data_IF_904189910627
#
_entry.id   IF_904189910627
#
_cell.length_a   1.000
_cell.length_b   1.000
_cell.length_c   1.000
_cell.angle_alpha   90.00
_cell.angle_beta   90.00
_cell.angle_gamma   90.00
#
_symmetry.space_group_name_H-M   'P 1'
#
loop_
_entity.id
_entity.type
_entity.pdbx_description
1 polymer ?
#
# COMPACT_ATOMS: atom_id res chain seq x y z
N UNK A 1 24.27 -38.29 -12.88
CA UNK A 1 22.24 -37.81 -12.71
C UNK A 1 21.69 -38.88 -13.06
N UNK A 2 21.04 -39.10 -12.32
CA UNK A 2 19.73 -40.20 -12.01
C UNK A 2 18.27 -39.90 -12.46
N UNK A 3 17.56 -40.70 -13.75
CA UNK A 3 15.99 -39.89 -13.85
C UNK A 3 15.42 -41.18 -13.46
N UNK A 4 13.91 -41.03 -12.56
CA UNK A 4 13.24 -42.16 -12.13
C UNK A 4 12.08 -41.75 -13.22
N UNK A 5 11.66 -43.05 -13.95
CA UNK A 5 10.16 -42.49 -14.58
C UNK A 5 10.55 -42.91 -16.16
N UNK A 6 9.38 -42.99 -16.89
CA UNK A 6 9.84 -43.42 -18.40
C UNK A 6 9.80 -41.94 -19.03
N UNK A 7 11.37 -41.40 -18.79
CA UNK A 7 11.85 -40.90 -19.67
C UNK A 7 12.75 -41.30 -20.34
N UNK A 8 12.31 -41.05 -21.59
CA UNK A 8 12.73 -40.99 -22.93
C UNK A 8 14.39 -40.10 -23.40
N UNK A 9 15.35 -40.32 -22.71
CA UNK A 9 16.18 -39.79 -22.24
C UNK A 9 17.45 -40.01 -23.23
N UNK A 10 17.82 -41.31 -23.69
CA UNK A 10 18.58 -41.81 -24.10
C UNK A 10 18.11 -41.58 -25.85
N UNK A 11 16.93 -41.44 -26.23
CA UNK A 11 16.49 -40.79 -27.59
C UNK A 11 16.94 -39.57 -27.89
N UNK A 12 16.78 -38.32 -26.41
CA UNK A 12 16.94 -37.14 -26.49
C UNK A 12 18.64 -36.49 -26.98
N UNK A 13 19.73 -37.78 -26.38
CA UNK A 13 20.89 -37.14 -26.58
C UNK A 13 21.80 -37.80 -27.43
N UNK A 14 22.66 -37.58 -27.48
CA UNK A 14 23.88 -38.37 -28.54
C UNK A 14 25.53 -38.62 -27.83
N UNK A 15 25.80 -39.53 -27.33
CA UNK A 15 27.58 -39.70 -27.48
C UNK A 15 28.31 -38.49 -28.07
N UNK A 16 28.57 -37.72 -27.10
CA UNK A 16 29.91 -36.30 -27.43
C UNK A 16 29.12 -35.33 -27.02
N UNK A 17 27.35 -35.33 -26.93
CA UNK A 17 27.14 -34.12 -27.25
C UNK A 17 27.01 -33.41 -25.63
N UNK A 18 27.31 -31.97 -25.53
CA UNK A 18 27.64 -31.42 -24.17
C UNK A 18 26.43 -30.64 -24.03
N UNK A 19 25.88 -30.88 -22.70
CA UNK A 19 24.55 -30.65 -21.87
C UNK A 19 24.63 -30.14 -20.94
N UNK A 20 23.86 -29.16 -20.09
CA UNK A 20 23.86 -28.28 -18.90
C UNK A 20 22.91 -29.07 -18.16
N UNK A 21 23.16 -29.73 -17.06
CA UNK A 21 22.52 -30.05 -16.07
C UNK A 21 22.27 -29.31 -14.75
N UNK A 22 20.84 -28.90 -15.02
CA UNK A 22 20.24 -28.16 -13.81
C UNK A 22 19.44 -28.56 -12.64
N UNK A 23 19.72 -29.09 -11.36
CA UNK A 23 18.96 -29.63 -10.84
C UNK A 23 19.42 -29.45 -9.10
N UNK A 24 18.74 -29.78 -7.96
CA UNK A 24 18.89 -30.06 -6.60
C UNK A 24 20.44 -30.89 -6.14
N UNK A 25 21.58 -30.84 -5.83
CA UNK A 25 22.64 -31.37 -5.88
C UNK A 25 21.99 -32.22 -4.58
N UNK A 26 22.82 -33.70 -4.37
CA UNK A 26 22.56 -34.50 -3.38
C UNK A 26 23.94 -35.11 -3.41
N UNK A 27 24.78 -34.38 -2.05
CA UNK A 27 26.31 -35.12 -1.78
C UNK A 27 26.45 -36.15 -1.23
N UNK A 28 26.96 -37.21 -1.67
CA UNK A 28 27.13 -38.62 -0.61
C UNK A 28 28.43 -38.60 0.55
N UNK A 29 28.08 -39.48 1.38
CA UNK A 29 29.15 -39.64 2.13
C UNK A 29 30.84 -39.58 1.87
N UNK A 30 30.58 -40.00 0.22
CA UNK A 30 31.82 -40.50 -0.65
C UNK A 30 32.20 -39.08 -0.97
N UNK A 31 31.55 -37.98 -1.17
CA UNK A 31 32.03 -36.67 -1.51
C UNK A 31 31.80 -36.96 -3.02
N UNK A 32 30.49 -37.69 -3.64
CA UNK A 32 30.15 -37.62 -5.08
C UNK A 32 29.22 -36.78 -4.53
N UNK A 33 28.66 -36.09 -5.94
CA UNK A 33 27.44 -35.43 -6.31
C UNK A 33 26.34 -36.19 -6.66
N UNK A 34 25.00 -36.27 -6.61
CA UNK A 34 24.05 -37.17 -7.47
C UNK A 34 23.28 -35.96 -8.00
N UNK A 35 22.63 -35.91 -8.88
CA UNK A 35 21.29 -35.05 -9.58
C UNK A 35 20.35 -36.34 -9.41
N UNK A 36 19.03 -35.87 -9.16
CA UNK A 36 17.93 -36.77 -9.49
C UNK A 36 16.93 -36.17 -10.49
N UNK A 37 16.39 -36.98 -11.25
CA UNK A 37 15.69 -35.97 -11.69
C UNK A 37 15.86 -34.28 -12.81
N UNK A 38 17.11 -34.32 -12.83
CA UNK A 38 17.47 -32.67 -13.22
C UNK A 38 16.92 -32.52 -14.64
N UNK A 39 17.01 -31.24 -14.90
CA UNK A 39 16.78 -30.93 -16.38
C UNK A 39 18.11 -30.66 -16.56
N UNK A 40 17.96 -31.55 -18.06
CA UNK A 40 19.13 -31.41 -19.01
C UNK A 40 18.87 -30.38 -20.35
N UNK A 41 19.59 -29.42 -20.69
CA UNK A 41 19.52 -28.22 -22.17
C UNK A 41 20.60 -28.71 -22.81
N UNK A 42 20.34 -29.08 -24.08
CA UNK A 42 21.34 -28.91 -25.31
C UNK A 42 21.86 -27.87 -25.88
N UNK A 43 23.43 -27.86 -25.68
CA UNK A 43 23.82 -26.66 -26.32
C UNK A 43 24.21 -27.16 -27.75
N UNK A 44 23.87 -25.75 -28.33
CA UNK A 44 24.01 -26.27 -30.21
C UNK A 44 25.47 -25.18 -30.14
N UNK A 45 25.96 -24.30 -29.40
CA UNK A 45 27.15 -23.53 -30.12
C UNK A 45 27.95 -23.76 -28.60
N UNK A 46 29.21 -23.96 -29.38
CA UNK A 46 30.16 -23.47 -28.11
C UNK A 46 30.86 -22.45 -27.51
N UNK A 47 30.07 -21.51 -28.38
CA UNK A 47 30.30 -20.10 -27.31
C UNK A 47 29.28 -19.41 -26.48
N UNK A 48 28.15 -20.43 -26.61
CA UNK A 48 26.98 -20.89 -25.56
C UNK A 48 27.87 -21.29 -24.05
N UNK A 49 28.83 -22.39 -24.43
CA UNK A 49 29.88 -23.20 -23.29
C UNK A 49 31.15 -22.23 -22.92
N UNK A 50 31.14 -21.20 -23.42
CA UNK A 50 32.08 -20.38 -23.12
C UNK A 50 31.77 -18.77 -21.79
N UNK A 51 30.48 -19.38 -21.89
CA UNK A 51 29.69 -18.65 -20.75
C UNK A 51 28.89 -19.34 -19.66
N UNK A 52 29.65 -20.57 -19.98
CA UNK A 52 29.26 -21.55 -18.47
C UNK A 52 29.94 -21.39 -17.35
N UNK A 53 29.78 -20.43 -16.89
CA UNK A 53 29.96 -20.24 -15.19
C UNK A 53 28.78 -18.65 -14.81
N UNK A 54 28.42 -18.74 -16.21
CA UNK A 54 27.20 -17.28 -15.76
C UNK A 54 25.55 -18.12 -15.36
N UNK A 55 24.90 -17.21 -15.09
CA UNK A 55 24.05 -17.40 -14.21
C UNK A 55 22.42 -17.54 -15.69
N UNK A 56 21.91 -18.58 -15.92
CA UNK A 56 21.19 -19.57 -16.71
C UNK A 56 19.90 -18.53 -16.21
N UNK A 57 19.12 -17.72 -16.82
CA UNK A 57 17.71 -16.94 -16.52
C UNK A 57 16.35 -18.82 -17.12
N UNK A 58 15.77 -19.18 -15.79
CA UNK A 58 15.25 -20.06 -15.72
C UNK A 58 13.43 -19.38 -16.53
N UNK A 59 12.64 -19.51 -17.79
CA UNK A 59 11.47 -18.74 -17.82
C UNK A 59 10.50 -19.88 -17.44
N UNK A 60 9.59 -19.08 -16.74
CA UNK A 60 8.70 -19.90 -16.58
C UNK A 60 7.70 -20.68 -17.82
N UNK A 61 7.34 -21.74 -17.85
CA UNK A 61 6.90 -22.66 -19.10
C UNK A 61 5.87 -21.88 -20.16
N UNK A 62 5.99 -22.07 -20.87
CA UNK A 62 5.14 -21.23 -21.91
C UNK A 62 4.34 -22.79 -23.33
N UNK A 63 3.59 -22.80 -22.89
CA UNK A 63 2.97 -23.93 -24.31
C UNK A 63 4.10 -23.45 -25.77
N UNK A 64 4.72 -24.49 -26.37
CA UNK A 64 5.76 -24.46 -27.36
C UNK A 64 6.03 -23.56 -27.71
N UNK A 65 6.55 -23.21 -26.36
CA UNK A 65 8.28 -22.76 -26.53
C UNK A 65 9.36 -23.13 -25.43
N UNK A 66 10.20 -23.53 -25.71
CA UNK A 66 11.54 -24.09 -24.84
C UNK A 66 12.01 -22.43 -24.27
N UNK A 67 13.22 -22.76 -22.65
CA UNK A 67 13.75 -21.53 -22.19
C UNK A 67 14.81 -21.62 -22.92
N UNK A 68 14.89 -22.23 -23.84
CA UNK A 68 16.24 -22.20 -25.13
C UNK A 68 16.18 -20.93 -26.13
N UNK A 69 14.52 -20.94 -26.53
CA UNK A 69 14.21 -20.34 -27.29
C UNK A 69 13.36 -19.19 -27.16
N UNK A 70 13.46 -18.99 -25.91
CA UNK A 70 13.02 -17.86 -25.43
C UNK A 70 14.36 -16.99 -25.10
N UNK A 71 15.54 -17.43 -24.72
CA UNK A 71 16.64 -16.91 -24.84
C UNK A 71 17.22 -16.40 -26.28
N UNK A 72 17.21 -17.12 -26.98
CA UNK A 72 17.41 -16.65 -28.46
C UNK A 72 16.89 -15.89 -28.96
N UNK A 73 15.20 -15.37 -28.76
CA UNK A 73 14.51 -14.68 -29.64
C UNK A 73 15.08 -13.51 -28.62
N UNK A 74 14.98 -13.30 -27.42
CA UNK A 74 15.57 -12.07 -26.61
C UNK A 74 16.83 -11.55 -26.50
N UNK A 75 18.03 -12.42 -27.31
CA UNK A 75 19.29 -11.69 -27.48
C UNK A 75 19.21 -11.21 -28.92
N UNK A 76 18.36 -11.90 -29.86
CA UNK A 76 17.87 -10.83 -30.79
C UNK A 76 17.19 -9.83 -31.13
N UNK A 77 16.46 -9.29 -29.75
CA UNK A 77 15.80 -8.57 -29.52
C UNK A 77 16.33 -7.55 -28.81
N UNK A 78 17.13 -7.59 -28.00
CA UNK A 78 18.08 -6.97 -26.83
C UNK A 78 19.41 -6.38 -28.59
N UNK A 79 19.70 -7.20 -29.00
CA UNK A 79 20.67 -6.41 -30.34
C UNK A 79 20.35 -5.75 -31.20
N UNK A 80 18.63 -5.62 -31.76
CA UNK A 80 17.83 -4.74 -32.40
C UNK A 80 17.75 -3.47 -31.82
N UNK A 81 17.31 -3.79 -30.35
CA UNK A 81 17.09 -2.64 -29.75
C UNK A 81 18.73 -1.92 -29.26
N UNK A 82 19.47 -2.67 -29.02
CA UNK A 82 21.09 -1.51 -28.66
C UNK A 82 21.37 -1.37 -30.47
N UNK A 83 21.38 -1.52 -31.48
CA UNK A 83 21.73 -0.71 -32.77
C UNK A 83 20.40 0.51 -33.26
N UNK A 84 19.57 0.35 -32.96
CA UNK A 84 18.41 1.01 -32.68
C UNK A 84 18.81 2.82 -32.09
N UNK A 85 18.92 3.42 -32.93
CA UNK A 85 19.61 4.81 -32.46
C UNK A 85 18.19 5.72 -32.20
N UNK A 86 17.00 4.84 -32.67
CA UNK A 86 15.86 5.76 -32.59
C UNK A 86 15.32 5.97 -31.18
N UNK A 87 15.34 7.12 -30.37
CA UNK A 87 15.03 7.92 -28.99
C UNK A 87 13.23 7.20 -28.83
N UNK A 88 12.93 6.77 -29.66
CA UNK A 88 11.18 5.98 -30.24
C UNK A 88 10.99 4.91 -29.88
N UNK A 89 11.36 4.34 -28.80
CA UNK A 89 11.17 2.80 -28.54
C UNK A 89 10.50 2.91 -27.46
N UNK A 90 8.96 2.75 -27.37
CA UNK A 90 8.10 2.78 -26.13
C UNK A 90 8.88 1.92 -24.99
N UNK A 91 8.57 2.29 -23.70
CA UNK A 91 8.73 1.33 -22.90
C UNK A 91 10.38 1.16 -22.44
N UNK A 92 11.59 1.60 -23.27
CA UNK A 92 12.90 1.39 -23.30
C UNK A 92 13.35 2.44 -22.10
N UNK A 93 12.76 3.81 -22.59
CA UNK A 93 13.13 4.97 -21.34
C UNK A 93 13.54 5.09 -20.08
N UNK A 94 14.76 5.50 -20.10
CA UNK A 94 14.76 5.43 -18.06
C UNK A 94 13.62 6.25 -17.38
N UNK A 95 13.17 5.70 -16.73
CA UNK A 95 11.83 6.68 -15.90
C UNK A 95 12.55 7.87 -15.34
N UNK A 96 13.99 7.46 -14.82
CA UNK A 96 14.85 8.55 -13.97
C UNK A 96 15.27 9.32 -14.97
N UNK A 97 15.22 11.06 -15.00
CA UNK A 97 16.08 12.02 -15.21
C UNK A 97 18.00 11.66 -15.68
N UNK A 98 18.02 11.94 -16.64
CA UNK A 98 19.50 11.35 -17.06
C UNK A 98 20.48 11.93 -15.78
N UNK A 99 20.07 13.24 -15.07
CA UNK A 99 21.20 14.02 -13.76
C UNK A 99 20.82 12.62 -12.64
N UNK A 100 20.40 12.21 -12.20
CA UNK A 100 19.68 11.23 -11.26
C UNK A 100 20.41 9.89 -11.36
N UNK A 101 20.68 9.71 -12.79
CA UNK A 101 21.15 8.34 -13.63
C UNK A 101 22.48 8.90 -13.31
N UNK A 102 23.20 9.89 -13.44
CA UNK A 102 24.29 9.95 -13.47
C UNK A 102 25.39 10.61 -11.98
N UNK A 103 24.53 11.19 -10.95
CA UNK A 103 24.45 11.48 -9.75
C UNK A 103 24.59 9.93 -8.87
N UNK A 104 24.02 8.99 -9.16
CA UNK A 104 23.74 7.63 -8.59
C UNK A 104 24.27 6.17 -9.27
N UNK A 105 25.25 6.67 -10.29
CA UNK A 105 26.15 5.90 -10.92
C UNK A 105 25.25 5.28 -11.32
N UNK A 106 24.02 4.95 -11.65
CA UNK A 106 23.08 3.96 -12.33
C UNK A 106 23.15 3.64 -13.39
N UNK A 107 22.51 2.11 -13.68
CA UNK A 107 22.84 2.01 -15.38
C UNK A 107 21.43 2.23 -15.75
N UNK A 108 21.30 2.33 -17.29
CA UNK A 108 20.19 2.63 -17.94
C UNK A 108 19.31 1.51 -18.17
N UNK A 109 18.30 1.49 -18.20
CA UNK A 109 17.31 0.58 -18.11
C UNK A 109 17.32 -0.72 -19.38
N UNK A 110 17.49 0.02 -20.75
CA UNK A 110 18.13 -1.39 -21.65
C UNK A 110 19.34 -2.02 -20.63
N UNK A 111 20.58 -2.11 -20.55
CA UNK A 111 21.58 -2.20 -19.92
C UNK A 111 20.72 -3.32 -19.02
N UNK A 112 19.99 -2.56 -18.05
CA UNK A 112 19.63 -3.57 -17.29
C UNK A 112 18.75 -4.72 -17.72
N UNK A 113 17.98 -4.32 -17.90
CA UNK A 113 17.13 -5.23 -18.81
C UNK A 113 18.19 -6.85 -19.95
N UNK A 114 18.99 -5.90 -20.41
CA UNK A 114 20.17 -6.65 -20.87
C UNK A 114 20.91 -7.90 -19.87
N UNK A 115 21.22 -7.48 -18.84
CA UNK A 115 22.29 -7.45 -17.31
C UNK A 115 21.02 -8.87 -16.71
N UNK A 116 19.72 -8.68 -16.34
CA UNK A 116 18.75 -9.29 -15.89
C UNK A 116 18.42 -10.52 -16.63
N UNK A 117 18.47 -10.77 -18.27
CA UNK A 117 18.61 -11.84 -18.82
C UNK A 117 19.80 -12.69 -18.49
N UNK A 118 20.62 -11.13 -18.93
CA UNK A 118 22.37 -12.08 -19.14
C UNK A 118 23.59 -11.63 -18.15
N UNK A 119 23.49 -11.78 -17.17
CA UNK A 119 24.26 -11.48 -15.97
C UNK A 119 25.79 -12.42 -16.35
N UNK A 120 26.73 -11.69 -16.27
CA UNK A 120 28.15 -11.97 -16.20
C UNK A 120 28.41 -12.45 -14.98
N UNK A 121 27.71 -12.30 -13.84
CA UNK A 121 27.89 -12.40 -12.80
C UNK A 121 26.69 -12.19 -11.16
N UNK A 122 27.15 -12.94 -10.60
CA UNK A 122 26.00 -12.14 -9.67
C UNK A 122 25.61 -10.81 -9.05
N UNK A 123 27.01 -9.78 -9.41
CA UNK A 123 26.97 -7.95 -8.73
C UNK A 123 25.80 -7.88 -10.26
N UNK A 124 26.30 -8.02 -11.17
CA UNK A 124 25.27 -7.66 -12.19
C UNK A 124 24.08 -7.72 -11.99
N UNK A 125 24.00 -9.42 -11.85
CA UNK A 125 22.18 -9.66 -11.81
C UNK A 125 21.50 -8.75 -10.71
N UNK A 126 22.36 -8.36 -9.60
CA UNK A 126 21.67 -7.87 -8.26
C UNK A 126 21.55 -6.28 -8.48
N UNK A 127 22.73 -5.30 -9.38
CA UNK A 127 22.18 -4.60 -9.69
C UNK A 127 21.41 -4.58 -10.41
N UNK A 128 21.00 -4.84 -11.90
CA UNK A 128 20.37 -5.11 -12.99
C UNK A 128 18.57 -5.30 -12.31
N UNK A 129 18.68 -6.02 -11.09
CA UNK A 129 17.40 -6.15 -10.43
C UNK A 129 16.94 -4.87 -9.31
N UNK A 130 18.26 -4.36 -8.79
CA UNK A 130 17.73 -3.60 -7.68
C UNK A 130 17.20 -1.80 -8.83
N UNK A 131 17.93 -1.74 -10.25
CA UNK A 131 17.35 -0.78 -10.85
C UNK A 131 16.12 -0.64 -11.38
N UNK A 132 15.26 -1.82 -11.80
CA UNK A 132 14.38 -2.29 -12.55
C UNK A 132 13.13 -2.40 -11.05
N UNK A 133 13.59 -2.83 -10.49
CA UNK A 133 12.62 -2.71 -8.80
C UNK A 133 12.41 -1.19 -8.41
N UNK A 134 13.52 -0.34 -8.69
CA UNK A 134 13.14 1.09 -8.39
C UNK A 134 12.24 2.20 -9.65
N UNK A 135 12.67 1.34 -10.57
CA UNK A 135 11.56 2.34 -11.97
C UNK A 135 10.46 1.85 -11.54
N UNK A 136 10.15 0.70 -11.15
CA UNK A 136 8.56 -0.57 -10.72
C UNK A 136 8.13 0.56 -9.87
N UNK A 137 8.95 0.80 -8.56
CA UNK A 137 8.45 1.78 -7.24
C UNK A 137 8.03 3.33 -8.10
N UNK A 138 9.23 3.61 -8.91
CA UNK A 138 8.96 5.38 -8.65
C UNK A 138 7.60 5.31 -9.52
N UNK A 139 7.27 4.71 -10.72
CA UNK A 139 6.31 4.74 -12.12
C UNK A 139 5.14 4.57 -10.49
N UNK A 140 4.81 3.68 -10.06
CA UNK A 140 4.19 3.14 -9.07
C UNK A 140 3.93 4.18 -8.37
N UNK A 141 4.48 5.40 -7.43
CA UNK A 141 4.62 6.79 -6.90
C UNK A 141 4.45 7.53 -7.49
N UNK A 142 4.83 7.82 -8.45
CA UNK A 142 4.17 8.82 -9.75
C UNK A 142 2.90 8.70 -9.58
N UNK A 143 2.44 7.37 -10.09
CA UNK A 143 0.44 7.10 -10.31
C UNK A 143 0.12 7.89 -8.99
N UNK A 144 0.49 7.38 -7.56
CA UNK A 144 -0.27 7.85 -6.38
C UNK A 144 -0.06 9.12 -6.01
N UNK A 145 1.43 10.29 -6.41
CA UNK A 145 1.16 11.42 -6.16
C UNK A 145 0.42 11.97 -7.32
N UNK A 146 0.27 11.73 -8.18
CA UNK A 146 -1.14 12.11 -9.37
C UNK A 146 -1.84 12.22 -8.94
N UNK A 147 -2.39 11.22 -8.40
CA UNK A 147 -4.57 10.61 -8.04
C UNK A 147 -4.21 11.64 -6.64
N UNK A 148 -2.95 11.47 -5.71
CA UNK A 148 -3.27 12.63 -4.25
C UNK A 148 -3.30 14.18 -4.76
N UNK A 149 -2.82 14.12 -6.23
CA UNK A 149 -2.91 16.03 -6.67
C UNK A 149 -3.78 16.31 -6.98
N UNK A 150 -4.42 15.36 -7.77
CA UNK A 150 -5.86 15.32 -8.75
C UNK A 150 -6.70 15.58 -7.01
N UNK A 151 -6.66 14.53 -6.14
CA UNK A 151 -7.80 14.75 -5.35
C UNK A 151 -7.68 16.06 -4.45
N UNK A 152 -6.65 16.26 -4.05
CA UNK A 152 -6.07 18.37 -3.69
C UNK A 152 -7.37 19.17 -4.15
N UNK A 153 -6.59 18.95 -5.95
CA UNK A 153 -7.18 20.15 -6.82
C UNK A 153 -9.05 20.05 -7.16
N UNK A 154 -9.03 18.50 -7.00
CA UNK A 154 -10.69 18.61 -7.21
C UNK A 154 -11.75 18.40 -6.09
N UNK A 155 -10.96 18.67 -4.87
CA UNK A 155 -12.22 18.66 -3.81
C UNK A 155 -11.54 20.14 -2.21
N UNK A 156 -12.73 20.78 -2.70
CA UNK A 156 -12.22 21.52 -1.22
C UNK A 156 -12.82 21.58 0.25
N UNK A 157 -11.40 21.59 0.11
CA UNK A 157 -11.65 21.40 2.22
C UNK A 157 -12.43 22.18 2.73
N UNK A 158 -12.54 21.54 4.10
CA UNK A 158 -13.55 22.33 4.90
C UNK A 158 -12.45 23.71 5.78
N UNK A 159 -13.17 24.32 6.47
CA UNK A 159 -12.57 25.65 7.02
C UNK A 159 -12.44 25.45 8.66
N UNK A 160 -11.59 24.98 9.48
CA UNK A 160 -11.72 24.59 10.41
C UNK A 160 -11.11 26.12 11.45
N UNK A 161 -12.09 26.68 12.02
CA UNK A 161 -12.07 28.10 12.66
C UNK A 161 -11.53 27.42 14.44
N UNK A 162 -10.59 26.70 14.74
CA UNK A 162 -9.64 27.02 16.05
C UNK A 162 -8.69 27.46 16.27
N UNK A 163 -8.29 28.28 17.69
CA UNK A 163 -7.16 28.80 18.34
C UNK A 163 -6.54 27.38 18.66
N UNK A 164 -5.02 28.18 18.43
CA UNK A 164 -3.56 27.13 19.43
C UNK A 164 -3.79 27.20 20.63
N UNK A 165 -4.27 28.00 21.46
CA UNK A 165 -4.33 28.33 23.02
C UNK A 165 -5.51 27.99 23.49
N UNK A 166 -6.76 26.91 22.60
CA UNK A 166 -7.78 26.66 23.06
C UNK A 166 -6.98 25.03 23.21
N UNK A 167 -6.54 24.42 22.12
CA UNK A 167 -5.66 23.23 21.77
C UNK A 167 -4.68 22.91 23.20
N UNK A 168 -4.09 23.98 23.72
CA UNK A 168 -2.90 23.85 24.26
C UNK A 168 -3.45 23.90 25.75
N UNK A 169 -4.61 24.33 25.75
CA UNK A 169 -4.88 24.35 27.26
C UNK A 169 -6.30 23.17 27.34
N UNK A 170 -6.59 22.21 26.48
CA UNK A 170 -7.04 21.29 26.26
C UNK A 170 -6.14 20.01 26.58
N UNK A 171 -5.02 20.25 25.89
CA UNK A 171 -4.06 19.40 26.26
C UNK A 171 -3.18 19.36 27.70
N UNK A 172 -3.51 20.40 28.19
CA UNK A 172 -3.02 20.39 29.83
C UNK A 172 -4.20 20.47 30.97
N UNK A 173 -5.08 20.11 30.26
CA UNK A 173 -5.80 19.42 31.41
C UNK A 173 -6.08 17.83 31.05
N UNK A 174 -5.79 17.59 30.23
CA UNK A 174 -5.15 15.90 30.44
C UNK A 174 -4.22 15.06 31.49
N UNK A 175 -5.13 14.04 32.10
CA UNK A 175 -4.01 13.48 33.28
C UNK A 175 -2.66 13.46 32.95
N UNK A 176 -2.28 13.10 32.32
CA UNK A 176 -0.98 12.59 31.36
C UNK A 176 -0.43 13.47 30.85
N UNK A 177 0.72 13.67 30.34
CA UNK A 177 1.74 14.50 29.01
C UNK A 177 1.60 13.57 27.99
N UNK A 178 1.43 13.89 27.07
CA UNK A 178 1.98 13.16 25.32
C UNK A 178 2.96 12.79 25.13
N UNK A 179 3.20 11.82 24.82
CA UNK A 179 4.73 11.32 24.38
C UNK A 179 4.98 12.40 22.97
N UNK A 180 6.15 12.74 22.82
CA UNK A 180 6.64 13.37 21.26
C UNK A 180 6.01 12.79 20.27
N UNK A 181 5.67 11.88 19.81
CA UNK A 181 5.33 11.09 18.44
C UNK A 181 3.52 11.32 18.27
N UNK A 182 3.23 11.55 19.99
CA UNK A 182 1.16 11.83 20.01
C UNK A 182 1.66 13.60 19.73
N UNK A 183 2.36 14.38 20.25
CA UNK A 183 2.27 15.52 19.88
C UNK A 183 2.29 16.05 18.55
N UNK A 184 3.59 15.29 17.90
CA UNK A 184 3.73 15.50 16.32
C UNK A 184 2.65 15.02 15.35
N UNK A 185 1.80 14.06 15.82
CA UNK A 185 0.75 12.91 15.41
C UNK A 185 -0.31 14.30 15.54
N UNK A 186 -0.50 14.60 16.42
CA UNK A 186 -1.65 15.79 16.81
C UNK A 186 -1.48 17.18 15.83
N UNK A 187 -0.10 17.74 15.81
CA UNK A 187 0.27 18.90 14.94
C UNK A 187 0.31 18.60 13.61
N UNK A 188 0.64 17.05 13.28
CA UNK A 188 0.04 17.38 11.51
C UNK A 188 -1.73 17.60 11.41
N UNK A 189 -2.38 16.65 12.21
CA UNK A 189 -3.47 16.39 11.71
C UNK A 189 -3.53 17.76 11.68
N UNK A 190 -3.42 19.03 12.99
CA UNK A 190 -4.10 20.55 12.77
C UNK A 190 -3.83 21.18 11.97
N UNK A 191 -2.53 20.66 11.56
CA UNK A 191 -2.10 21.51 10.41
C UNK A 191 -2.85 21.00 8.89
N UNK A 192 -3.41 19.45 9.09
CA UNK A 192 -4.14 19.35 7.87
C UNK A 192 -5.68 20.11 7.61
N UNK A 193 -6.10 20.14 8.83
CA UNK A 193 -7.24 21.46 9.10
C UNK A 193 -7.20 22.76 9.05
N UNK A 194 -6.05 23.20 8.61
CA UNK A 194 -5.73 24.01 7.85
C UNK A 194 -6.25 24.00 6.25
N UNK A 195 -5.95 22.92 5.99
CA UNK A 195 -5.40 23.23 4.26
C UNK A 195 -7.22 23.22 3.48
N UNK A 196 -6.93 23.68 2.42
CA UNK A 196 -8.07 24.08 1.49
C UNK A 196 -8.48 22.75 0.47
N UNK A 197 -8.08 21.56 1.00
CA UNK A 197 -8.45 20.20 0.71
C UNK A 197 -8.64 19.64 1.87
N UNK A 198 -9.79 18.30 1.64
CA UNK A 198 -9.76 16.82 2.48
C UNK A 198 -8.77 16.59 3.19
N UNK A 199 -8.31 16.72 4.67
CA UNK A 199 -7.84 15.45 4.75
C UNK A 199 -7.72 13.67 4.64
N UNK A 200 -7.15 13.13 4.49
CA UNK A 200 -7.01 11.58 4.21
C UNK A 200 -5.82 11.07 4.91
N UNK A 201 -5.82 10.53 6.03
CA UNK A 201 -4.65 10.15 7.18
C UNK A 201 -4.84 9.08 7.67
N UNK A 202 -3.43 8.36 7.97
CA UNK A 202 -3.61 6.92 8.81
C UNK A 202 -2.88 7.31 10.32
N UNK A 203 -3.20 6.58 11.03
CA UNK A 203 -2.75 7.37 12.39
C UNK A 203 -2.51 5.23 13.09
N UNK A 204 -1.39 5.28 12.46
CA UNK A 204 -0.64 3.84 13.17
C UNK A 204 -0.48 3.81 13.99
N UNK A 205 -0.19 2.66 15.30
CA UNK A 205 0.61 2.39 16.44
C UNK A 205 -0.24 0.90 16.96
N UNK A 206 1.04 0.92 17.86
CA UNK A 206 0.54 -0.43 18.58
C UNK A 206 -0.97 -0.42 19.64
N UNK A 207 -1.68 -1.48 19.88
CA UNK A 207 -2.38 -1.69 20.94
C UNK A 207 -1.89 -0.60 22.33
N UNK A 208 -2.70 0.14 22.90
CA UNK A 208 -2.59 1.09 24.29
C UNK A 208 -1.44 2.40 23.57
N UNK A 209 -1.30 2.26 22.44
CA UNK A 209 -0.03 3.67 21.97
C UNK A 209 -0.99 5.25 22.12
N UNK A 210 -2.29 5.54 22.95
CA UNK A 210 -2.88 6.30 22.71
C UNK A 210 -2.97 7.22 21.29
N UNK A 211 -3.48 6.16 20.34
CA UNK A 211 -4.52 6.47 19.16
C UNK A 211 -5.59 7.54 19.57
N UNK A 212 -6.74 7.05 20.57
CA UNK A 212 -7.51 7.43 21.12
C UNK A 212 -7.59 8.95 21.57
N UNK A 213 -6.13 9.24 22.41
CA UNK A 213 -6.40 10.53 22.67
C UNK A 213 -5.79 11.53 21.37
N UNK A 214 -4.92 11.33 20.73
CA UNK A 214 -4.76 11.93 19.47
C UNK A 214 -5.98 12.32 18.60
N UNK A 215 -6.65 11.66 18.54
CA UNK A 215 -7.97 11.73 17.76
C UNK A 215 -8.84 12.51 18.44
N UNK A 216 -8.93 12.42 20.28
CA UNK A 216 -10.14 12.96 21.00
C UNK A 216 -9.56 14.73 20.90
N UNK A 217 -7.88 14.59 21.03
CA UNK A 217 -7.72 16.34 20.32
C UNK A 217 -8.26 16.60 19.42
N UNK A 218 -7.97 16.17 18.31
CA UNK A 218 -8.06 16.05 17.19
C UNK A 218 -9.95 16.48 16.79
N UNK A 219 -10.83 15.72 17.21
CA UNK A 219 -11.72 16.29 17.50
C UNK A 219 -12.19 17.44 18.03
N UNK A 220 -11.41 17.60 19.88
CA UNK A 220 -12.03 19.20 19.69
C UNK A 220 -11.54 20.02 19.49
N UNK A 221 -10.60 20.12 18.10
CA UNK A 221 -10.49 21.16 17.15
C UNK A 221 -12.01 21.16 16.09
N UNK A 222 -12.01 19.97 15.99
CA UNK A 222 -13.42 19.97 14.89
C UNK A 222 -14.81 20.47 15.40
N UNK A 223 -14.78 19.90 16.45
CA UNK A 223 -15.83 20.57 17.48
C UNK A 223 -16.15 22.28 17.58
N UNK A 224 -15.00 22.41 18.21
CA UNK A 224 -14.76 23.91 18.41
C UNK A 224 -14.89 24.50 17.03
N UNK A 225 -14.31 24.07 15.66
CA UNK A 225 -15.06 24.29 14.84
C UNK A 225 -16.36 24.39 13.95
N UNK A 226 -17.39 23.96 15.20
CA UNK A 226 -18.75 23.84 14.67
C UNK A 226 -19.48 22.80 13.86
N UNK A 227 -17.95 21.65 13.58
CA UNK A 227 -18.87 20.43 13.04
C UNK A 227 -19.48 19.75 13.67
N UNK A 228 -19.76 18.66 13.31
CA UNK A 228 -20.46 16.92 13.52
C UNK A 228 -19.17 16.31 13.73
N UNK A 229 -19.10 15.20 13.97
CA UNK A 229 -18.03 13.97 14.19
C UNK A 229 -18.54 12.60 13.95
N UNK A 230 -18.15 11.64 13.41
CA UNK A 230 -18.68 10.40 13.77
C UNK A 230 -17.14 9.53 13.81
N UNK A 231 -17.09 8.76 14.78
CA UNK A 231 -16.37 7.35 15.25
C UNK A 231 -16.65 6.55 15.00
N UNK A 232 -16.51 5.77 13.96
CA UNK A 232 -16.73 4.16 13.70
C UNK A 232 -16.11 3.07 14.33
N UNK A 233 -16.56 2.11 15.44
CA UNK A 233 -15.93 1.23 15.72
C UNK A 233 -16.61 -0.08 14.98
N UNK A 234 -15.36 -1.21 15.04
CA UNK A 234 -15.68 -2.09 14.18
C UNK A 234 -16.93 -3.56 15.04
N UNK A 235 -16.89 -2.69 16.43
CA UNK A 235 -17.85 -3.92 17.32
C UNK A 235 -18.05 -2.70 18.76
N UNK A 236 -20.20 -2.98 18.72
CA UNK A 236 -20.02 -2.22 20.15
C UNK A 236 -19.25 -2.31 21.20
N UNK A 237 -18.54 -3.07 21.56
CA UNK A 237 -17.80 -2.98 22.90
C UNK A 237 -16.36 -1.66 22.37
N UNK A 238 -16.20 -1.61 21.23
CA UNK A 238 -15.23 -1.13 21.13
C UNK A 238 -15.71 0.36 21.18
N UNK A 239 -16.61 0.76 20.48
CA UNK A 239 -17.68 1.71 20.50
C UNK A 239 -17.62 2.33 22.16
N UNK A 240 -18.48 1.65 23.07
CA UNK A 240 -18.32 1.57 23.97
C UNK A 240 -17.22 1.86 24.89
N UNK A 241 -15.86 1.25 24.62
CA UNK A 241 -14.67 1.34 25.08
C UNK A 241 -13.99 2.73 24.63
N UNK A 242 -14.41 3.50 22.91
CA UNK A 242 -14.25 4.56 22.87
C UNK A 242 -15.05 6.11 23.80
N UNK A 243 -15.99 5.40 23.53
CA UNK A 243 -17.18 6.39 24.28
C UNK A 243 -16.45 6.66 25.77
N UNK A 244 -16.27 5.64 26.70
CA UNK A 244 -15.85 5.80 28.14
C UNK A 244 -14.83 6.46 28.28
N UNK A 245 -13.49 6.29 27.27
CA UNK A 245 -12.28 6.80 27.21
C UNK A 245 -12.43 8.39 26.68
N UNK A 246 -13.40 8.35 26.09
CA UNK A 246 -13.28 10.02 25.00
C UNK A 246 -13.99 10.91 26.36
N UNK A 247 -14.91 10.32 26.90
CA UNK A 247 -15.69 10.94 28.38
C UNK A 247 -14.61 11.43 29.38
N UNK A 248 -13.96 10.69 29.71
CA UNK A 248 -12.75 11.39 30.47
C UNK A 248 -11.57 12.10 30.44
N UNK A 249 -11.07 12.45 28.82
CA UNK A 249 -10.43 13.42 28.24
C UNK A 249 -11.41 14.59 27.89
N UNK A 250 -12.64 14.40 27.38
CA UNK A 250 -13.31 15.63 26.95
C UNK A 250 -14.60 16.02 28.29
N UNK A 251 -15.28 17.11 28.78
CA UNK A 251 -16.30 17.38 29.56
C UNK A 251 -17.45 17.63 28.94
N UNK A 252 -18.59 17.01 29.58
CA UNK A 252 -19.69 17.58 28.54
C UNK A 252 -20.06 19.22 28.71
N UNK A 253 -19.46 19.65 29.36
CA UNK A 253 -19.51 21.39 29.20
C UNK A 253 -18.62 21.53 27.57
N UNK A 254 -17.43 20.86 27.49
CA UNK A 254 -16.96 21.06 26.07
C UNK A 254 -17.65 20.16 25.26
N UNK A 255 -17.89 19.08 24.71
CA UNK A 255 -19.07 18.52 23.92
C UNK A 255 -20.19 17.63 24.56
N UNK A 256 -20.98 17.55 23.44
CA UNK A 256 -21.96 16.46 23.62
C UNK A 256 -21.16 15.01 22.46
N UNK A 257 -21.28 14.38 23.21
CA UNK A 257 -21.06 12.45 23.15
C UNK A 257 -22.11 12.13 23.12
N UNK A 258 -22.12 11.06 21.61
CA UNK A 258 -23.46 10.22 21.46
C UNK A 258 -22.71 8.93 21.33
N UNK A 259 -23.72 7.75 21.85
CA UNK A 259 -23.50 6.33 21.54
C UNK A 259 -24.00 6.03 21.16
N UNK A 260 -24.26 5.61 19.84
CA UNK A 260 -24.96 4.98 18.45
C UNK A 260 -24.91 3.76 18.58
N UNK A 261 -25.35 2.84 19.09
CA UNK A 261 -24.97 1.41 19.37
C UNK A 261 -26.65 0.61 19.36
N UNK A 262 -27.06 -0.79 18.62
CA UNK A 262 -28.73 -1.38 18.05
C UNK A 262 -29.66 -1.13 19.65
N UNK A 263 -28.71 -0.76 20.79
CA UNK A 263 -29.81 -1.17 22.02
C UNK A 263 -29.79 0.52 22.50
N UNK A 264 -30.01 1.36 22.00
CA UNK A 264 -30.20 3.01 22.28
C UNK A 264 -31.41 3.10 22.99
N UNK A 265 -31.55 4.07 24.03
CA UNK A 265 -32.78 4.02 24.69
C UNK A 265 -33.46 5.54 24.11
N UNK A 266 -32.77 6.40 23.39
CA UNK A 266 -32.67 7.67 23.16
C UNK A 266 -32.45 7.97 21.95
N UNK A 267 -32.62 7.20 20.85
CA UNK A 267 -32.89 7.61 19.22
C UNK A 267 -33.03 8.83 19.13
N UNK A 268 -34.44 9.16 19.26
CA UNK A 268 -35.01 10.13 18.43
C UNK A 268 -34.48 11.41 19.15
N UNK A 269 -33.96 11.88 20.22
CA UNK A 269 -32.86 12.55 20.47
C UNK A 269 -32.07 13.04 19.89
N UNK A 270 -31.31 11.70 19.71
CA UNK A 270 -29.70 11.93 18.99
C UNK A 270 -29.89 12.26 17.51
N UNK A 271 -31.03 11.58 16.60
CA UNK A 271 -31.62 12.04 15.55
C UNK A 271 -31.96 13.53 14.86
N UNK A 272 -32.68 14.03 16.12
CA UNK A 272 -33.05 15.34 15.78
C UNK A 272 -31.60 16.35 16.23
N UNK A 273 -30.83 16.08 16.98
CA UNK A 273 -29.12 16.94 17.17
C UNK A 273 -28.57 16.74 15.71
N UNK A 274 -28.72 15.65 15.35
CA UNK A 274 -27.65 15.41 13.71
C UNK A 274 -28.50 15.96 13.17
N UNK A 275 -30.03 15.87 13.27
CA UNK A 275 -30.54 16.76 11.68
C UNK A 275 -29.88 18.10 11.66
N UNK A 276 -30.20 18.80 12.80
CA UNK A 276 -30.10 20.29 13.75
C UNK A 276 -28.83 20.48 13.24
N UNK A 277 -27.84 20.06 13.27
CA UNK A 277 -26.27 20.35 13.11
C UNK A 277 -25.61 20.86 14.01
N UNK A 278 -26.21 20.06 15.46
CA UNK A 278 -25.26 20.71 16.00
C UNK A 278 -24.11 20.15 16.56
N UNK A 279 -22.61 20.61 16.72
CA UNK A 279 -21.87 20.61 16.89
C UNK A 279 -21.57 19.26 18.19
N UNK A 280 -21.06 17.87 17.54
CA UNK A 280 -21.06 16.73 18.63
C UNK A 280 -20.20 15.78 18.27
N UNK A 281 -19.44 14.82 19.12
CA UNK A 281 -19.66 13.35 18.35
C UNK A 281 -19.67 12.27 18.75
N UNK A 282 -20.02 11.91 17.62
CA UNK A 282 -21.06 10.80 17.13
C UNK A 282 -20.13 9.29 17.41
N UNK A 283 -20.35 8.48 18.16
CA UNK A 283 -19.87 7.13 18.24
C UNK A 283 -20.68 5.58 17.85
N UNK A 284 -19.87 5.26 16.79
CA UNK A 284 -20.37 3.73 17.06
C UNK A 284 -20.24 3.14 15.93
N UNK A 285 -20.78 1.90 15.56
CA UNK A 285 -20.57 0.83 14.43
C UNK A 285 -21.02 1.09 13.11
N UNK A 286 -21.36 0.34 12.52
CA UNK A 286 -22.14 0.36 11.12
C UNK A 286 -23.60 1.15 11.52
N UNK A 287 -24.23 1.85 12.68
CA UNK A 287 -25.66 2.30 12.86
C UNK A 287 -25.02 3.37 12.50
N UNK A 288 -24.02 4.27 12.40
CA UNK A 288 -23.96 5.44 11.96
C UNK A 288 -23.86 5.54 10.52
N UNK A 289 -24.12 4.68 9.64
CA UNK A 289 -24.56 4.05 8.17
C UNK A 289 -25.73 3.54 8.14
N UNK A 290 -26.73 3.72 8.75
CA UNK A 290 -28.12 3.83 8.26
C UNK A 290 -28.61 4.80 7.28
N UNK A 291 -29.61 4.66 6.56
CA UNK A 291 -30.16 5.85 6.23
C UNK A 291 -31.22 6.34 7.12
N UNK A 292 -31.25 6.49 8.22
CA UNK A 292 -32.04 7.00 8.90
C UNK A 292 -30.91 7.95 9.88
N UNK A 293 -29.83 7.87 9.45
CA UNK A 293 -28.64 8.83 9.90
C UNK A 293 -28.59 9.45 8.96
N UNK A 294 -28.44 11.16 9.33
CA UNK A 294 -27.68 12.03 7.94
C UNK A 294 -27.43 12.82 9.22
N UNK A 295 -26.27 13.12 8.66
CA UNK A 295 -25.59 14.24 9.05
C UNK A 295 -25.36 15.75 8.48
N UNK A 296 -26.13 16.50 9.27
CA UNK A 296 -26.26 17.80 8.24
C UNK A 296 -24.20 18.84 8.24
N UNK A 297 -23.69 18.39 8.98
CA UNK A 297 -23.09 19.41 8.83
C UNK A 297 -21.17 18.12 9.24
N UNK A 298 -20.88 17.03 8.91
CA UNK A 298 -20.14 16.34 9.38
C UNK A 298 -18.96 16.97 8.68
N UNK A 299 -18.04 16.87 9.38
CA UNK A 299 -16.52 17.82 9.69
C UNK A 299 -15.65 16.61 9.55
N UNK A 300 -15.76 15.84 10.02
CA UNK A 300 -14.55 15.14 10.57
C UNK A 300 -15.09 13.31 10.89
N UNK A 301 -14.78 12.51 10.15
CA UNK A 301 -15.11 10.77 10.35
C UNK A 301 -13.52 10.36 10.71
N UNK A 302 -13.55 9.72 11.99
CA UNK A 302 -12.45 8.78 12.44
C UNK A 302 -13.02 7.58 12.74
N UNK A 303 -12.04 6.49 11.61
CA UNK A 303 -12.59 5.08 11.58
C UNK A 303 -11.40 4.16 12.22
N UNK A 304 -12.00 3.38 13.16
CA UNK A 304 -11.62 2.50 13.97
C UNK A 304 -10.87 1.25 12.93
N UNK A 305 -10.16 0.39 13.15
CA UNK A 305 -9.36 -0.79 12.38
C UNK A 305 -10.31 -1.00 10.60
N UNK A 306 -10.03 0.38 10.22
CA UNK A 306 -10.34 0.32 8.61
C UNK A 306 -10.52 -1.33 7.71
N UNK A 307 -9.65 -2.24 7.89
CA UNK A 307 -9.80 -3.31 7.50
C UNK A 307 -10.77 -4.47 7.57
N UNK A 308 -11.84 -4.06 8.72
CA UNK A 308 -13.18 -4.29 9.56
C UNK A 308 -14.51 -3.96 8.48
N UNK A 309 -13.93 -2.84 7.85
CA UNK A 309 -15.40 -2.71 7.30
C UNK A 309 -15.26 -2.76 5.51
N UNK A 310 -16.12 -2.64 4.83
CA UNK A 310 -16.46 -2.72 3.78
C UNK A 310 -15.96 -1.60 3.23
N UNK A 311 -15.43 -0.93 1.67
CA UNK A 311 -15.26 -0.14 0.97
C UNK A 311 -16.35 0.46 1.34
N UNK A 312 -17.86 0.12 0.81
CA UNK A 312 -19.24 0.52 0.64
C UNK A 312 -19.72 1.33 1.97
N UNK A 313 -19.22 0.63 3.03
CA UNK A 313 -20.03 1.39 4.12
C UNK A 313 -19.19 2.56 4.42
N UNK A 314 -17.48 2.57 4.72
CA UNK A 314 -17.06 3.80 4.60
C UNK A 314 -17.42 4.93 3.60
N UNK A 315 -17.63 4.39 2.02
CA UNK A 315 -18.29 6.00 1.37
C UNK A 315 -19.43 6.27 1.82
N UNK A 316 -20.76 5.34 2.32
CA UNK A 316 -21.50 6.04 2.75
C UNK A 316 -21.42 7.17 3.64
N UNK A 317 -20.41 6.78 5.04
CA UNK A 317 -20.60 7.66 5.92
C UNK A 317 -20.24 9.07 5.32
N UNK A 318 -18.68 8.87 4.28
CA UNK A 318 -18.23 9.88 3.60
C UNK A 318 -19.10 10.86 2.58
N UNK A 319 -20.21 10.13 2.10
CA UNK A 319 -21.43 10.70 0.82
C UNK A 319 -22.32 11.13 1.06
N UNK A 320 -23.19 10.86 2.16
CA UNK A 320 -24.05 11.81 3.14
C UNK A 320 -24.19 13.38 3.39
N UNK A 321 -22.96 13.82 3.71
CA UNK A 321 -22.39 15.05 4.02
C UNK A 321 -22.22 16.02 2.72
N UNK A 322 -23.06 16.58 2.03
CA UNK A 322 -23.42 17.59 0.72
C UNK A 322 -21.10 17.98 0.51
N UNK A 323 -20.90 17.93 1.75
CA UNK A 323 -18.96 18.70 1.65
C UNK A 323 -18.50 17.09 2.28
N UNK A 324 -16.88 17.04 1.61
CA UNK A 324 -16.44 15.59 2.00
C UNK A 324 -15.49 16.27 3.42
N UNK A 325 -16.63 15.25 4.02
CA UNK A 325 -15.44 15.26 5.71
C UNK A 325 -13.85 14.87 5.70
N UNK A 326 -13.25 15.09 6.41
CA UNK A 326 -11.68 15.11 6.68
C UNK A 326 -11.82 13.85 7.51
N UNK A 327 -10.76 12.77 6.96
CA UNK A 327 -10.76 11.12 7.74
C UNK A 327 -9.50 11.32 8.44
N UNK A 328 -9.82 10.14 9.39
CA UNK A 328 -8.52 9.96 9.85
C UNK A 328 -8.85 8.56 10.22
N UNK A 329 -8.25 7.52 9.67
CA UNK A 329 -8.14 6.17 9.90
C UNK A 329 -7.15 5.66 11.23
N UNK A 330 -7.88 4.56 12.08
CA UNK A 330 -6.45 4.12 13.05
C UNK A 330 -6.62 2.98 13.09
N UNK A 331 -5.36 2.27 13.21
CA UNK A 331 -5.16 0.81 13.26
C UNK A 331 -4.13 0.72 14.05
N UNK A 332 -3.74 -1.14 14.52
CA UNK A 332 -2.65 -1.23 15.17
C UNK A 332 -2.03 -2.01 14.08
N UNK A 333 -2.44 -2.72 13.62
CA UNK A 333 -1.73 -3.51 12.40
C UNK A 333 -1.13 -2.87 11.34
N UNK A 334 -0.14 -3.18 11.17
CA UNK A 334 0.81 -2.29 9.58
C UNK A 334 -0.19 -2.94 8.33
N UNK A 335 -0.96 -2.14 7.82
CA UNK A 335 -1.77 -2.33 6.33
C UNK A 335 -1.04 -2.65 5.99
N UNK A 336 -1.18 -4.48 5.39
CA UNK A 336 0.00 -5.05 4.31
C UNK A 336 -0.45 -4.10 2.69
N UNK A 337 0.59 -3.85 2.11
CA UNK A 337 0.50 -3.06 1.06
C UNK A 337 -0.62 -3.46 0.06
N UNK A 338 -0.75 -4.80 -0.17
CA UNK A 338 -1.52 -5.68 -1.05
C UNK A 338 -3.22 -4.70 -0.47
N UNK A 339 -3.28 -4.66 0.38
CA UNK A 339 -4.81 -3.78 0.80
C UNK A 339 -5.19 -2.38 0.19
N UNK A 340 -3.62 -1.97 -0.30
CA UNK A 340 -4.01 -0.20 -0.64
C UNK A 340 -4.59 -0.29 -2.16
N UNK A 341 -4.35 -1.66 -2.98
CA UNK A 341 -4.41 -1.52 -3.78
C UNK A 341 -6.38 -2.02 -3.78
N UNK A 342 -6.89 -2.05 -2.66
CA UNK A 342 -8.50 -1.91 -2.47
C UNK A 342 -9.33 -0.94 -3.34
N UNK A 343 -8.81 0.40 -2.58
CA UNK A 343 -8.95 1.60 -2.95
C UNK A 343 -9.24 2.15 -4.16
N UNK A 344 -7.80 1.26 -5.06
CA UNK A 344 -8.98 1.07 -6.51
C UNK A 344 -10.29 0.50 -7.61
N UNK A 345 -10.65 1.51 -8.38
CA UNK A 345 -11.74 1.21 -8.80
C UNK A 345 -11.78 0.45 -9.95
N UNK A 346 -10.60 -0.13 -10.38
CA UNK A 346 -9.76 -1.51 -11.45
C UNK A 346 -9.11 -2.05 -11.64
N UNK A 347 -9.51 -3.16 -10.95
CA UNK A 347 -8.94 -4.59 -11.01
C UNK A 347 -9.61 -5.63 -11.98
N UNK A 348 -9.06 -5.26 -13.12
CA UNK A 348 -10.08 -6.35 -14.49
C UNK A 348 -10.15 -7.43 -13.90
N UNK A 349 -11.35 -7.95 -13.72
CA UNK A 349 -11.71 -9.41 -13.32
C UNK A 349 -10.52 -10.27 -13.82
N UNK A 350 -10.13 -11.45 -13.66
CA UNK A 350 -9.50 -12.69 -13.83
C UNK A 350 -10.70 -13.43 -14.45
N UNK A 351 -11.21 -13.35 -15.63
CA UNK A 351 -12.04 -14.24 -16.31
C UNK A 351 -10.78 -15.84 -16.59
N UNK A 352 -12.37 -16.66 -15.78
CA UNK A 352 -11.23 -18.19 -15.14
C UNK A 352 -10.52 -19.08 -16.27
#
# INVERSE_FOLDING_TARGET
>A
AKWFGPQYIESRFKEGEVVAISGKPEVKKTGSVDFKNPTIEKFTDIEELNETGSFIPIYKKVEGMTSASIRKGLKEIIAILESTKDDFTPGLFDVLPSEIIKEHSLENRLQSIKKIHFPKNEVDYKNARRILVLDEFIYLRSIFENLKSKYKHENKGLVYTFSNSDIDEFIDQLPFQLTQSQFEAVNEILEDFRKNYPMKRLLQGDVGSGKTVVATIASYAAIKSGYQLALMAPTEVLAEQHFASINQFMNKDQCDIYLLTSSIKDRENILDNLSNGKPALYIGTHALIQESIKFSNLGFAIIDEQQRFGVEQRKKLINESGDIPDQLVMTATPIPLSLIHISEPTRPERIG
#
